data_IF_201765511589
#
_entry.id   IF_201765511589
#
_cell.length_a   1.000
_cell.length_b   1.000
_cell.length_c   1.000
_cell.angle_alpha   90.00
_cell.angle_beta   90.00
_cell.angle_gamma   90.00
#
_symmetry.space_group_name_H-M   'P 1'
#
loop_
_entity.id
_entity.type
_entity.pdbx_description
1 polymer ?
#
# COMPACT_ATOMS: atom_id res chain seq x y z
N UNK A 1 51.94 15.78 5.14
CA UNK A 1 51.21 17.53 4.88
C UNK A 1 49.90 16.80 5.15
N UNK A 2 49.10 16.99 5.90
CA UNK A 2 47.17 17.16 5.70
C UNK A 2 46.65 18.39 5.29
N UNK A 3 46.41 17.92 4.01
CA UNK A 3 45.41 19.01 3.25
C UNK A 3 44.36 18.68 3.50
N UNK A 4 43.75 19.93 4.50
CA UNK A 4 42.81 20.09 5.11
C UNK A 4 42.30 20.88 3.76
N UNK A 5 41.13 19.96 2.57
CA UNK A 5 39.58 20.55 2.31
C UNK A 5 38.61 21.15 2.83
N UNK A 6 39.35 22.39 3.47
CA UNK A 6 37.49 23.47 3.67
C UNK A 6 36.65 23.41 2.93
N UNK A 7 35.66 22.62 2.33
CA UNK A 7 34.42 22.89 1.99
C UNK A 7 33.80 24.76 2.24
N UNK A 8 34.54 25.25 1.34
CA UNK A 8 33.83 27.17 1.62
C UNK A 8 32.42 26.84 1.88
N UNK A 9 31.31 27.15 2.44
CA UNK A 9 29.84 27.39 2.29
C UNK A 9 30.25 28.79 1.41
N UNK A 10 30.02 28.89 0.32
CA UNK A 10 29.68 30.51 -0.16
C UNK A 10 28.45 31.33 0.50
N UNK A 11 29.13 32.17 0.71
CA UNK A 11 27.61 33.34 1.00
C UNK A 11 26.74 33.47 0.45
N UNK A 12 25.74 33.16 0.58
CA UNK A 12 24.55 33.11 -0.45
C UNK A 12 24.22 34.44 -1.56
N UNK A 13 24.63 35.47 -0.99
CA UNK A 13 24.73 36.85 -2.20
C UNK A 13 25.94 36.56 -3.36
N UNK A 14 26.43 36.31 -3.01
CA UNK A 14 27.98 35.78 -3.70
C UNK A 14 27.58 34.76 -4.18
N UNK A 15 27.20 33.69 -4.14
CA UNK A 15 26.25 32.59 -5.10
C UNK A 15 25.30 32.94 -6.06
N UNK A 16 24.48 34.35 -5.87
CA UNK A 16 23.00 34.59 -6.49
C UNK A 16 23.82 35.67 -7.67
N UNK A 17 24.92 36.55 -7.41
CA UNK A 17 25.10 37.20 -7.94
C UNK A 17 26.05 36.90 -9.34
N UNK A 18 27.04 35.23 -8.75
CA UNK A 18 27.96 34.87 -9.59
C UNK A 18 26.73 34.06 -10.63
N UNK A 19 25.60 33.43 -10.36
CA UNK A 19 24.42 32.86 -10.98
C UNK A 19 23.88 33.50 -11.27
N UNK A 20 23.46 35.05 -11.36
CA UNK A 20 23.08 36.11 -12.28
C UNK A 20 23.42 36.51 -13.08
N UNK A 21 24.95 36.41 -13.13
CA UNK A 21 25.66 36.74 -14.28
C UNK A 21 25.86 35.58 -15.59
N UNK A 22 25.76 34.45 -14.58
CA UNK A 22 25.69 33.27 -15.31
C UNK A 22 24.78 32.56 -15.96
N UNK A 23 23.08 33.14 -16.30
CA UNK A 23 21.91 32.71 -15.98
C UNK A 23 21.80 32.00 -17.62
N UNK A 24 22.42 32.23 -18.31
CA UNK A 24 22.95 31.85 -19.72
C UNK A 24 23.32 30.33 -20.16
N UNK A 25 24.33 30.09 -18.99
CA UNK A 25 24.72 28.67 -18.43
C UNK A 25 24.23 27.71 -17.97
N UNK A 26 23.57 27.78 -16.63
CA UNK A 26 22.77 27.13 -15.69
C UNK A 26 21.82 27.47 -15.42
N UNK A 27 20.75 27.26 -15.76
CA UNK A 27 19.11 27.44 -14.92
C UNK A 27 19.24 26.64 -13.54
N UNK A 28 19.58 25.59 -13.33
CA UNK A 28 19.24 25.25 -12.18
C UNK A 28 20.29 25.67 -11.28
N UNK A 29 21.65 25.90 -11.40
CA UNK A 29 22.20 26.56 -10.57
C UNK A 29 21.77 27.94 -10.42
N UNK A 30 21.37 28.84 -11.26
CA UNK A 30 20.36 29.85 -10.88
C UNK A 30 19.21 29.49 -9.75
N UNK A 31 18.09 28.87 -10.17
CA UNK A 31 17.46 28.11 -9.22
C UNK A 31 17.76 27.60 -7.85
N UNK A 32 18.60 27.01 -7.53
CA UNK A 32 19.28 26.95 -6.28
C UNK A 32 19.86 27.74 -5.28
N UNK A 33 20.97 28.63 -6.09
CA UNK A 33 21.18 30.20 -5.52
C UNK A 33 19.99 31.23 -5.26
N UNK A 34 19.16 31.36 -5.66
CA UNK A 34 18.12 32.29 -5.46
C UNK A 34 16.99 31.63 -4.70
N UNK A 35 17.27 30.55 -4.75
CA UNK A 35 16.23 29.63 -3.45
C UNK A 35 17.16 29.72 -2.02
N UNK A 36 18.19 29.71 -1.98
CA UNK A 36 19.02 29.38 -1.09
C UNK A 36 18.86 30.80 -0.78
N UNK A 37 19.17 31.66 -1.29
CA UNK A 37 18.68 33.50 -1.26
C UNK A 37 17.86 33.64 -0.05
N UNK A 38 16.78 33.47 -0.80
CA UNK A 38 15.18 33.45 0.12
C UNK A 38 14.76 32.94 0.92
N UNK A 39 15.59 31.69 0.95
CA UNK A 39 15.39 31.21 2.39
C UNK A 39 16.55 31.64 3.48
N UNK A 40 17.55 32.09 3.00
CA UNK A 40 18.48 33.04 3.75
C UNK A 40 17.56 33.79 4.72
N UNK A 41 17.39 34.76 3.72
CA UNK A 41 16.29 35.81 4.43
C UNK A 41 15.25 35.64 4.98
N UNK A 42 14.54 34.45 4.75
CA UNK A 42 13.52 33.91 5.99
C UNK A 42 13.81 33.41 7.03
N UNK A 43 14.94 32.78 6.94
CA UNK A 43 15.81 32.38 8.22
C UNK A 43 16.05 33.97 9.25
N UNK A 44 17.11 35.04 8.50
CA UNK A 44 17.01 36.08 8.82
C UNK A 44 15.78 36.73 9.69
N UNK A 45 14.74 36.82 8.84
CA UNK A 45 13.07 37.83 9.26
C UNK A 45 12.88 36.40 10.19
N UNK A 46 12.83 35.06 11.01
CA UNK A 46 12.77 34.71 11.65
C UNK A 46 13.66 34.38 12.87
N UNK A 47 15.19 34.90 12.76
CA UNK A 47 16.07 35.38 13.66
C UNK A 47 15.26 37.01 14.40
N UNK A 48 14.90 37.99 13.53
CA UNK A 48 14.77 38.80 14.08
C UNK A 48 13.11 38.95 14.71
N UNK A 49 12.40 38.40 14.51
CA UNK A 49 11.21 38.08 15.22
C UNK A 49 11.60 37.29 16.89
N UNK A 50 12.03 36.78 16.79
CA UNK A 50 12.48 35.56 18.01
C UNK A 50 13.51 36.56 18.67
N UNK A 51 14.43 37.31 18.26
CA UNK A 51 15.67 38.42 19.04
C UNK A 51 15.62 39.52 19.09
N UNK A 52 14.79 40.05 18.28
CA UNK A 52 14.45 41.62 17.94
C UNK A 52 15.49 42.16 16.90
N UNK A 53 15.73 43.45 16.40
CA UNK A 53 16.24 43.72 15.52
C UNK A 53 18.22 43.85 16.14
N UNK A 54 19.21 43.73 14.96
CA UNK A 54 20.31 43.07 15.13
C UNK A 54 20.83 44.57 16.42
N UNK A 55 21.56 44.04 17.62
CA UNK A 55 22.07 45.34 18.62
C UNK A 55 20.95 45.98 19.11
N UNK A 56 19.88 45.85 19.21
CA UNK A 56 18.58 45.98 20.23
C UNK A 56 18.64 45.21 21.27
N UNK A 57 18.42 46.33 22.28
CA UNK A 57 17.70 45.79 23.75
C UNK A 57 16.27 45.80 23.34
N UNK A 58 15.61 44.81 23.83
CA UNK A 58 14.38 44.93 23.97
C UNK A 58 13.76 44.21 24.80
N UNK A 59 12.62 44.32 25.37
CA UNK A 59 11.83 43.77 26.32
C UNK A 59 11.37 42.10 25.63
N UNK A 60 10.75 42.18 24.96
CA UNK A 60 10.13 41.46 24.23
C UNK A 60 11.06 40.29 23.05
N UNK A 61 12.05 40.35 23.79
CA UNK A 61 12.92 39.26 23.05
C UNK A 61 13.08 37.57 23.56
N UNK A 62 12.99 36.90 22.82
CA UNK A 62 12.85 35.28 24.04
C UNK A 62 13.97 34.78 23.56
N UNK A 63 15.05 35.07 22.62
CA UNK A 63 16.58 34.76 22.44
C UNK A 63 17.26 35.19 22.30
N UNK A 64 18.89 34.96 22.15
CA UNK A 64 19.86 36.25 21.91
C UNK A 64 20.58 35.25 20.14
N UNK A 65 21.31 36.07 19.57
CA UNK A 65 21.60 35.65 18.12
C UNK A 65 23.38 34.62 18.53
N UNK A 66 23.18 33.64 18.71
CA UNK A 66 24.65 32.71 19.01
C UNK A 66 25.35 32.07 17.77
N UNK A 67 25.56 32.88 16.63
CA UNK A 67 26.38 32.68 15.99
C UNK A 67 25.57 32.58 14.59
N UNK A 68 26.03 31.53 13.52
CA UNK A 68 25.83 30.71 12.61
C UNK A 68 26.02 29.30 12.33
N UNK A 69 25.82 28.43 11.54
CA UNK A 69 26.20 27.57 10.80
C UNK A 69 25.68 26.93 10.07
N UNK A 70 26.66 25.58 9.76
CA UNK A 70 26.21 25.28 8.10
C UNK A 70 25.35 24.43 8.88
N UNK A 71 24.26 24.32 7.53
CA UNK A 71 23.02 22.95 7.94
C UNK A 71 23.01 22.43 6.57
N UNK A 72 22.25 21.43 5.97
CA UNK A 72 22.38 20.41 5.15
C UNK A 72 20.64 20.34 4.53
N UNK A 73 20.53 21.27 3.48
CA UNK A 73 18.98 20.86 3.31
C UNK A 73 18.52 19.99 1.95
N UNK A 74 17.87 19.19 1.70
CA UNK A 74 17.39 18.31 0.58
C UNK A 74 17.19 19.74 -0.85
N UNK A 75 17.73 18.80 -1.87
CA UNK A 75 17.45 20.02 -3.11
C UNK A 75 17.95 18.70 -4.62
N UNK A 76 17.20 18.81 -5.43
CA UNK A 76 17.25 17.52 -6.37
C UNK A 76 18.12 16.37 -6.03
N UNK A 77 17.17 15.59 -5.04
CA UNK A 77 17.17 13.85 -4.60
C UNK A 77 18.68 14.49 -3.97
N UNK A 78 19.50 15.37 -3.28
CA UNK A 78 20.92 15.61 -2.64
C UNK A 78 20.52 16.60 -2.17
N UNK A 79 21.97 16.65 -0.79
CA UNK A 79 21.98 17.99 -0.36
C UNK A 79 22.60 18.86 -0.71
N UNK A 80 22.06 19.85 0.03
CA UNK A 80 23.08 21.32 -0.16
C UNK A 80 23.40 22.05 0.50
N UNK A 81 24.62 22.54 0.74
CA UNK A 81 24.37 22.66 2.39
C UNK A 81 24.41 24.83 2.31
N UNK A 82 23.95 25.45 3.16
CA UNK A 82 23.57 26.38 3.49
C UNK A 82 23.99 26.76 5.18
N UNK A 83 23.96 28.09 5.01
CA UNK A 83 24.39 28.41 6.61
C UNK A 83 23.41 29.47 6.63
N UNK A 84 22.92 28.92 8.18
CA UNK A 84 21.62 29.03 9.17
C UNK A 84 22.22 29.94 10.30
N UNK A 85 21.19 31.40 11.00
CA UNK A 85 21.51 31.72 12.10
C UNK A 85 21.36 30.16 13.31
N UNK A 86 21.80 30.70 14.33
CA UNK A 86 21.95 29.84 15.64
C UNK A 86 21.48 30.70 16.37
N UNK A 87 19.74 30.46 17.33
CA UNK A 87 19.44 31.31 18.46
C UNK A 87 19.67 30.40 19.77
N UNK A 88 19.47 30.94 20.46
CA UNK A 88 19.85 31.05 22.01
C UNK A 88 19.09 31.26 22.77
N UNK A 89 17.88 30.39 23.86
CA UNK A 89 16.90 30.83 24.81
C UNK A 89 17.84 31.61 25.86
N UNK A 90 17.02 32.56 26.68
CA UNK A 90 17.69 32.76 28.03
C UNK A 90 17.77 31.58 29.05
N UNK A 91 17.09 30.39 29.08
CA UNK A 91 17.45 28.93 29.47
C UNK A 91 18.31 28.30 28.84
N UNK A 92 19.17 29.00 27.79
CA UNK A 92 20.42 28.35 27.20
C UNK A 92 20.46 27.28 26.33
N UNK A 93 19.00 27.30 26.23
CA UNK A 93 18.32 26.47 24.79
C UNK A 93 19.21 26.55 23.60
N UNK A 94 19.56 25.99 22.49
CA UNK A 94 19.05 26.24 21.03
C UNK A 94 17.76 26.31 20.95
N UNK A 95 17.21 27.55 20.03
CA UNK A 95 15.72 27.87 19.70
C UNK A 95 15.40 27.47 18.33
N UNK A 96 14.61 27.22 17.81
CA UNK A 96 14.11 26.43 16.25
C UNK A 96 13.99 28.11 15.56
N UNK A 97 14.44 27.50 14.21
CA UNK A 97 14.20 28.52 13.48
C UNK A 97 13.41 28.39 12.40
N UNK A 98 11.75 28.52 12.48
CA UNK A 98 10.71 28.11 11.76
C UNK A 98 11.09 27.88 10.40
N UNK A 99 11.35 28.57 9.48
CA UNK A 99 11.84 28.60 8.29
C UNK A 99 12.53 27.66 7.84
N UNK A 100 14.00 27.00 8.66
CA UNK A 100 15.06 26.09 8.67
C UNK A 100 14.10 24.86 9.22
N UNK A 101 12.85 24.65 9.75
CA UNK A 101 12.66 23.31 10.42
C UNK A 101 11.76 22.88 9.09
N UNK A 102 10.88 24.01 8.85
CA UNK A 102 9.79 23.77 7.81
C UNK A 102 10.75 23.36 6.34
N UNK A 103 11.77 23.77 5.85
CA UNK A 103 12.76 23.22 4.99
C UNK A 103 13.22 22.14 5.15
N UNK A 104 13.36 21.56 6.36
CA UNK A 104 13.76 20.21 6.78
C UNK A 104 12.79 19.20 6.90
N UNK A 105 11.61 19.77 7.15
CA UNK A 105 10.59 18.51 7.32
C UNK A 105 10.43 18.36 6.19
N UNK A 106 10.06 18.80 5.01
CA UNK A 106 9.12 18.74 3.73
C UNK A 106 10.11 17.27 3.22
N UNK A 107 11.36 16.75 3.95
CA UNK A 107 12.03 15.42 3.74
C UNK A 107 11.73 15.33 1.97
N UNK A 108 12.52 16.09 1.35
CA UNK A 108 12.06 15.94 -0.36
C UNK A 108 12.68 14.47 -0.54
N UNK A 109 14.45 14.35 -0.01
CA UNK A 109 15.09 13.33 -0.36
C UNK A 109 14.48 12.09 0.46
N UNK A 110 14.12 12.12 1.13
CA UNK A 110 12.81 10.58 1.48
C UNK A 110 12.00 10.53 0.59
N UNK A 111 11.29 11.42 0.65
CA UNK A 111 10.21 11.29 -0.87
C UNK A 111 10.62 11.07 -2.12
N UNK A 112 11.57 11.40 -3.06
CA UNK A 112 12.60 11.28 -3.78
C UNK A 112 12.98 9.82 -4.00
N UNK A 113 13.71 9.24 -2.48
CA UNK A 113 14.12 8.25 -2.29
C UNK A 113 12.95 6.86 -3.09
N UNK A 114 11.60 7.41 -2.13
CA UNK A 114 11.02 6.61 -2.05
C UNK A 114 9.75 6.40 -3.92
N UNK A 115 10.10 7.41 -4.05
CA UNK A 115 9.48 7.44 -5.62
C UNK A 115 10.14 6.72 -6.92
N UNK A 116 11.37 6.39 -6.44
CA UNK A 116 12.27 6.26 -7.31
C UNK A 116 12.83 4.67 -7.38
N UNK A 117 12.30 4.29 -6.45
CA UNK A 117 12.13 2.87 -5.88
C UNK A 117 11.13 1.94 -6.07
N UNK A 118 9.84 3.03 -5.78
CA UNK A 118 8.52 2.78 -6.21
C UNK A 118 8.39 2.26 -8.24
N UNK A 119 9.02 2.96 -8.59
CA UNK A 119 9.57 3.12 -10.26
C UNK A 119 10.60 2.30 -10.50
N UNK A 120 11.21 1.38 -9.47
CA UNK A 120 12.09 0.20 -9.86
C UNK A 120 13.74 1.01 -10.34
N UNK A 121 14.03 2.14 -10.10
CA UNK A 121 15.15 2.59 -9.90
C UNK A 121 16.05 2.05 -9.05
N UNK A 122 16.69 1.09 -9.47
CA UNK A 122 17.99 0.31 -8.59
C UNK A 122 18.61 1.40 -8.07
N UNK A 123 19.04 1.00 -6.34
CA UNK A 123 19.40 2.24 -5.45
C UNK A 123 21.22 2.34 -6.02
N UNK A 124 21.23 1.65 -6.49
CA UNK A 124 23.10 2.04 -7.21
C UNK A 124 23.07 3.12 -8.49
N UNK A 125 21.64 2.89 -8.99
CA UNK A 125 21.41 4.03 -10.02
C UNK A 125 20.77 5.53 -9.19
N UNK A 126 20.57 5.58 -8.02
CA UNK A 126 19.51 6.63 -7.57
C UNK A 126 20.42 7.60 -7.76
N UNK A 127 21.78 7.98 -7.68
CA UNK A 127 22.71 9.37 -8.11
C UNK A 127 22.32 9.65 -9.55
N UNK A 128 22.74 8.93 -10.18
CA UNK A 128 22.35 8.92 -11.81
C UNK A 128 20.99 9.48 -12.08
N UNK A 129 19.66 8.61 -11.31
CA UNK A 129 18.39 9.01 -11.72
C UNK A 129 18.11 10.84 -10.61
N UNK A 130 18.56 10.85 -10.21
CA UNK A 130 18.25 12.38 -10.11
C UNK A 130 19.16 13.59 -9.96
N UNK A 131 20.41 13.16 -10.46
CA UNK A 131 21.08 14.36 -10.84
C UNK A 131 22.11 13.64 -11.91
N UNK A 132 21.92 14.28 -13.14
CA UNK A 132 22.22 14.06 -14.61
C UNK A 132 24.42 14.31 -14.01
N UNK A 133 24.59 12.95 -14.82
CA UNK A 133 26.10 13.34 -15.15
C UNK A 133 27.14 14.47 -15.83
N UNK A 134 26.45 15.50 -16.46
CA UNK A 134 26.67 16.13 -17.29
C UNK A 134 25.72 17.70 -16.22
N UNK A 135 24.96 17.33 -14.96
CA UNK A 135 24.16 18.12 -14.51
C UNK A 135 25.24 19.19 -13.95
N UNK A 136 25.00 20.59 -13.53
CA UNK A 136 25.98 21.33 -12.85
C UNK A 136 25.76 21.56 -11.38
N UNK A 137 24.91 20.91 -10.74
CA UNK A 137 24.47 20.84 -9.54
C UNK A 137 25.53 20.28 -8.92
N UNK A 138 26.50 20.52 -7.95
CA UNK A 138 27.84 19.51 -7.24
C UNK A 138 27.27 18.58 -6.45
N UNK A 139 27.48 17.21 -6.52
CA UNK A 139 27.60 15.85 -6.02
C UNK A 139 28.49 15.72 -5.00
N UNK A 140 28.98 16.26 -4.05
CA UNK A 140 30.08 16.33 -3.52
C UNK A 140 30.05 15.01 -2.44
N UNK A 141 31.55 14.50 -1.95
CA UNK A 141 30.95 13.64 -0.68
C UNK A 141 30.38 14.11 0.17
N UNK A 142 28.95 13.34 0.74
CA UNK A 142 28.15 13.15 1.74
C UNK A 142 26.60 14.33 1.46
N UNK A 143 26.67 14.51 -0.24
CA UNK A 143 25.86 14.82 -0.94
C UNK A 143 24.49 13.57 -0.64
N UNK A 144 24.57 12.54 0.04
CA UNK A 144 23.76 11.81 0.16
C UNK A 144 22.80 10.80 -0.96
N UNK A 145 23.80 10.96 -1.91
CA UNK A 145 23.34 10.15 -3.22
C UNK A 145 24.04 8.69 -3.00
N UNK A 146 24.70 8.15 -1.59
CA UNK A 146 24.95 6.40 -2.35
C UNK A 146 23.86 5.61 -2.13
N UNK A 147 23.93 4.78 -2.60
CA UNK A 147 23.29 3.42 -2.42
C UNK A 147 22.24 3.72 -0.95
N UNK A 148 23.43 3.15 0.06
CA UNK A 148 23.28 3.52 2.04
C UNK A 148 22.37 4.57 1.67
N UNK A 149 22.55 5.86 1.27
CA UNK A 149 21.76 6.70 1.78
C UNK A 149 20.28 6.30 1.21
N UNK A 150 20.12 6.20 0.09
CA UNK A 150 18.99 6.13 -0.58
C UNK A 150 18.25 5.08 -0.10
N UNK A 151 19.00 3.97 0.21
CA UNK A 151 18.27 2.87 0.69
C UNK A 151 17.91 3.13 2.46
N UNK A 152 18.14 4.18 3.41
CA UNK A 152 18.21 4.57 4.99
C UNK A 152 17.02 5.08 4.77
N UNK A 153 16.54 6.38 3.73
CA UNK A 153 15.32 7.24 3.57
C UNK A 153 14.25 6.17 2.79
N UNK A 154 14.71 5.28 2.31
CA UNK A 154 13.25 4.22 1.54
C UNK A 154 12.96 3.66 3.15
N UNK A 155 13.48 3.18 3.57
CA UNK A 155 13.92 2.60 4.73
C UNK A 155 12.76 2.43 6.25
N UNK A 156 12.97 4.35 5.93
CA UNK A 156 12.47 5.28 7.39
C UNK A 156 11.44 6.05 6.85
N UNK A 157 10.90 5.99 5.69
CA UNK A 157 9.54 6.65 5.11
C UNK A 157 8.75 5.62 4.72
N UNK A 158 8.93 4.41 4.21
CA UNK A 158 8.23 3.48 3.98
C UNK A 158 7.66 2.79 5.54
N UNK A 159 8.24 3.27 6.50
CA UNK A 159 8.38 2.22 8.01
C UNK A 159 6.97 3.22 8.08
N UNK A 160 7.24 4.81 8.95
CA UNK A 160 6.60 5.29 8.86
C UNK A 160 5.60 5.34 8.24
N UNK A 161 5.10 5.42 6.78
CA UNK A 161 3.52 5.44 6.08
C UNK A 161 3.24 4.24 6.38
N UNK A 162 3.59 2.96 6.05
CA UNK A 162 3.49 1.40 6.70
C UNK A 162 2.69 1.63 7.72
N UNK A 163 3.19 1.49 8.70
CA UNK A 163 2.40 2.19 9.84
C UNK A 163 1.21 3.24 9.89
N UNK A 164 1.38 4.51 9.56
CA UNK A 164 0.15 5.15 9.45
C UNK A 164 -0.57 4.76 8.59
N UNK A 165 -0.67 3.94 7.62
CA UNK A 165 -1.86 3.44 6.80
C UNK A 165 -2.43 2.24 7.46
N UNK A 166 -1.60 1.21 8.42
CA UNK A 166 -2.09 0.30 8.75
C UNK A 166 -2.61 0.83 10.17
N UNK A 167 -2.54 2.08 10.44
CA UNK A 167 -3.71 2.66 11.72
C UNK A 167 -4.84 3.57 11.03
N UNK A 168 -4.69 3.34 9.86
CA UNK A 168 -5.82 4.49 9.52
C UNK A 168 -7.22 3.82 9.47
N UNK A 169 -7.96 4.86 9.93
CA UNK A 169 -9.90 4.72 10.40
C UNK A 169 -10.22 4.05 8.43
N UNK A 170 -11.14 3.29 9.14
CA UNK A 170 -11.84 2.11 7.90
C UNK A 170 -13.78 2.21 8.20
N UNK A 171 -14.00 2.80 9.01
CA UNK A 171 -15.62 3.66 9.23
C UNK A 171 -15.95 4.10 8.20
N UNK A 172 -15.40 5.46 7.89
CA UNK A 172 -15.90 6.09 6.73
C UNK A 172 -16.06 5.23 5.36
N UNK A 173 -15.13 4.07 5.14
CA UNK A 173 -15.64 3.54 3.32
C UNK A 173 -16.53 2.60 3.28
N UNK A 174 -17.93 2.54 3.77
CA UNK A 174 -18.42 2.03 3.70
C UNK A 174 -18.59 1.07 2.90
N UNK A 175 -17.73 -0.14 2.77
CA UNK A 175 -17.36 -1.38 1.82
C UNK A 175 -17.79 -2.55 1.84
N UNK A 176 -18.43 -2.48 0.87
CA UNK A 176 -19.41 -3.85 0.44
C UNK A 176 -18.57 -5.40 0.28
N UNK A 177 -17.84 -5.26 -0.67
CA UNK A 177 -16.74 -6.34 -0.65
C UNK A 177 -15.37 -6.23 -0.05
N UNK A 178 -14.91 -7.24 0.33
CA UNK A 178 -13.53 -7.24 0.86
C UNK A 178 -13.00 -8.44 0.29
N UNK A 179 -11.97 -8.26 -0.79
CA UNK A 179 -10.91 -9.75 -1.23
C UNK A 179 -9.64 -9.78 0.02
N UNK A 180 -9.70 -10.97 0.04
CA UNK A 180 -8.46 -11.48 0.85
C UNK A 180 -7.43 -12.69 -0.09
N UNK A 181 -6.32 -12.50 -0.04
CA UNK A 181 -5.45 -13.51 -1.28
C UNK A 181 -4.16 -13.52 0.18
N UNK A 182 -3.45 -14.38 -0.23
CA UNK A 182 -1.81 -14.96 0.12
C UNK A 182 -1.00 -14.09 -1.28
N UNK A 183 0.09 -13.36 -0.88
CA UNK A 183 0.86 -13.08 -1.51
C UNK A 183 2.51 -13.60 -1.21
N UNK A 184 2.65 -14.66 -2.41
CA UNK A 184 4.25 -15.23 -2.12
C UNK A 184 5.07 -14.32 -2.28
N UNK A 185 6.73 -13.66 -1.41
CA UNK A 185 6.93 -12.59 -1.85
C UNK A 185 8.55 -13.54 -2.33
N UNK A 186 8.38 -14.93 -1.75
CA UNK A 186 9.57 -15.48 -1.96
C UNK A 186 9.04 -16.98 -1.26
N UNK A 187 10.22 -18.21 -1.29
CA UNK A 187 9.68 -19.59 -1.33
C UNK A 187 9.22 -20.00 0.16
N UNK A 188 9.76 -19.02 0.83
CA UNK A 188 9.62 -19.22 2.29
C UNK A 188 9.34 -18.18 3.02
N UNK A 189 8.31 -16.72 1.86
CA UNK A 189 7.50 -15.51 2.19
C UNK A 189 6.41 -15.49 2.14
N UNK A 190 5.35 -15.83 3.24
CA UNK A 190 3.98 -15.08 2.44
C UNK A 190 3.30 -14.44 3.24
N UNK A 191 2.39 -13.12 2.97
CA UNK A 191 1.54 -12.04 3.08
C UNK A 191 0.36 -12.49 2.85
N UNK A 192 -0.29 -12.02 3.83
CA UNK A 192 -1.80 -12.19 3.48
C UNK A 192 -2.63 -10.46 3.21
N UNK A 193 -3.06 -10.44 2.22
CA UNK A 193 -3.99 -9.04 1.91
C UNK A 193 -5.43 -8.79 1.81
N UNK A 194 -5.22 -7.57 2.29
CA UNK A 194 -6.57 -7.45 2.05
C UNK A 194 -6.72 -5.86 1.33
N UNK A 195 -8.13 -6.13 0.37
CA UNK A 195 -8.41 -5.14 -0.62
C UNK A 195 -10.20 -4.69 -0.47
N UNK A 196 -10.37 -3.70 -0.53
CA UNK A 196 -12.03 -3.06 -0.25
C UNK A 196 -12.29 -2.55 -1.08
N UNK A 197 -13.89 -2.65 -1.71
CA UNK A 197 -14.53 -2.30 -2.80
C UNK A 197 -15.72 -1.74 -2.04
N UNK A 198 -16.21 0.13 -1.65
CA UNK A 198 -16.61 0.56 -1.22
C UNK A 198 -18.31 0.80 -2.28
N UNK A 199 -19.01 1.52 -1.65
CA UNK A 199 -20.52 1.27 -2.72
C UNK A 199 -20.36 2.28 -3.90
N UNK A 200 -19.80 3.26 -4.15
CA UNK A 200 -19.14 3.37 -5.51
C UNK A 200 -18.81 3.27 -6.31
N UNK A 201 -18.29 1.99 -5.49
CA UNK A 201 -17.32 0.82 -6.20
C UNK A 201 -15.59 1.11 -6.82
N UNK A 202 -15.33 2.44 -5.96
CA UNK A 202 -13.60 2.54 -5.88
C UNK A 202 -13.31 1.38 -4.67
N UNK A 203 -12.26 0.97 -5.04
CA UNK A 203 -11.02 0.18 -4.33
C UNK A 203 -10.04 0.42 -3.36
N UNK A 204 -10.13 0.33 -2.49
CA UNK A 204 -8.76 0.37 -1.07
C UNK A 204 -7.98 -0.86 -0.91
N UNK A 205 -6.85 -0.21 -1.26
CA UNK A 205 -5.53 -1.17 0.20
C UNK A 205 -6.16 -1.14 1.09
N UNK A 206 -6.58 -2.64 2.49
CA UNK A 206 -6.46 -2.35 3.48
C UNK A 206 -6.06 -2.24 4.80
N UNK A 207 -5.08 -3.76 4.03
CA UNK A 207 -4.01 -3.99 5.56
C UNK A 207 -3.31 -5.41 4.57
N UNK A 208 -1.67 -5.20 5.72
CA UNK A 208 -1.47 -6.23 5.38
C UNK A 208 -1.28 -7.35 6.65
N UNK A 209 -0.58 -8.62 6.70
CA UNK A 209 -0.31 -9.29 8.22
C UNK A 209 1.02 -10.33 6.94
N UNK A 210 1.91 -10.50 8.34
CA UNK A 210 3.08 -11.44 8.51
C UNK A 210 2.49 -12.73 8.44
N UNK A 211 2.97 -13.86 7.29
CA UNK A 211 2.90 -15.40 8.03
C UNK A 211 4.25 -16.00 7.42
N UNK A 212 4.21 -17.20 7.78
CA UNK A 212 5.25 -18.30 7.00
C UNK A 212 4.66 -19.03 6.75
N UNK A 213 3.11 -19.26 6.51
CA UNK A 213 2.33 -20.31 5.79
C UNK A 213 0.70 -19.35 6.21
N UNK A 214 0.13 -19.37 5.44
CA UNK A 214 -1.52 -18.84 5.59
C UNK A 214 -2.24 -19.99 7.00
N UNK A 215 -2.12 -19.75 7.71
CA UNK A 215 -1.96 -20.13 9.06
C UNK A 215 -3.12 -19.31 9.39
N UNK A 216 -4.53 -20.29 10.05
CA UNK A 216 -4.83 -19.37 10.94
C UNK A 216 -5.36 -18.16 11.59
N UNK A 217 -3.96 -18.18 12.20
CA UNK A 217 -3.31 -17.49 13.30
C UNK A 217 -2.85 -15.68 12.28
N UNK A 218 -3.09 -15.98 11.01
CA UNK A 218 -2.07 -14.71 10.58
C UNK A 218 -3.30 -13.80 9.78
N UNK A 219 -4.13 -14.93 9.52
CA UNK A 219 -5.24 -14.39 8.66
C UNK A 219 -6.48 -14.53 9.70
N UNK A 220 -6.30 -14.11 10.71
CA UNK A 220 -7.45 -13.48 12.03
C UNK A 220 -6.22 -12.24 12.65
N UNK A 221 -5.46 -12.29 12.59
CA UNK A 221 -4.44 -10.88 13.14
C UNK A 221 -4.84 -9.85 11.84
N UNK A 222 -4.78 -10.50 10.65
CA UNK A 222 -5.05 -9.30 9.51
C UNK A 222 -6.90 -8.86 9.50
N UNK A 223 -7.55 -9.40 9.94
CA UNK A 223 -9.08 -9.48 10.33
C UNK A 223 -9.40 -8.85 11.42
N UNK A 224 -8.83 -9.11 12.38
CA UNK A 224 -9.07 -8.05 13.96
C UNK A 224 -8.49 -6.93 13.67
N UNK A 225 -7.11 -6.52 12.64
CA UNK A 225 -6.70 -4.98 12.69
C UNK A 225 -7.91 -4.11 11.72
N UNK A 226 -8.24 -5.25 10.93
CA UNK A 226 -8.98 -4.15 10.14
C UNK A 226 -10.81 -4.20 10.86
N UNK A 227 -11.25 -5.00 12.19
CA UNK A 227 -12.28 -4.41 13.01
C UNK A 227 -11.93 -3.68 13.66
N UNK A 228 -10.66 -3.51 14.31
CA UNK A 228 -10.37 -2.53 15.22
C UNK A 228 -9.94 -1.21 14.83
N UNK A 229 -9.97 -0.87 13.54
CA UNK A 229 -10.31 -0.07 12.88
C UNK A 229 -11.30 0.59 11.62
N UNK A 230 -12.31 0.27 12.42
CA UNK A 230 -13.31 0.28 12.46
C UNK A 230 -14.51 -0.32 10.91
N UNK A 231 -14.17 -1.68 11.03
CA UNK A 231 -14.71 -2.83 9.86
C UNK A 231 -15.44 -2.84 10.79
N UNK A 232 -16.84 -2.66 10.74
CA UNK A 232 -17.78 -3.20 11.46
C UNK A 232 -18.51 -4.80 11.52
N UNK A 233 -18.08 -5.85 11.82
CA UNK A 233 -18.63 -6.90 11.99
C UNK A 233 -20.01 -7.41 11.52
N UNK A 234 -21.24 -6.88 12.23
CA UNK A 234 -22.58 -6.07 12.11
C UNK A 234 -22.95 -6.27 10.62
N UNK A 235 -22.33 -5.02 9.82
CA UNK A 235 -22.58 -4.95 8.29
C UNK A 235 -22.14 -6.29 7.84
N UNK A 236 -23.30 -6.74 6.88
CA UNK A 236 -23.12 -7.61 5.53
C UNK A 236 -22.21 -6.93 4.64
N UNK A 237 -21.27 -7.70 4.18
CA UNK A 237 -20.42 -7.81 3.59
C UNK A 237 -20.07 -9.34 2.43
N UNK A 238 -20.25 -9.20 1.11
CA UNK A 238 -18.95 -10.28 0.45
C UNK A 238 -17.39 -10.31 0.56
N UNK A 239 -17.90 -11.17 1.22
CA UNK A 239 -15.89 -11.82 1.26
C UNK A 239 -15.38 -12.74 -0.05
N UNK A 240 -14.56 -12.18 -0.51
CA UNK A 240 -13.68 -13.13 -1.94
C UNK A 240 -12.35 -14.00 -1.99
N UNK A 241 -12.44 -14.75 -1.37
CA UNK A 241 -10.97 -15.64 -1.11
C UNK A 241 -10.80 -16.88 -2.18
N UNK A 242 -9.29 -17.05 -2.40
CA UNK A 242 -8.97 -18.11 -3.10
C UNK A 242 -9.70 -19.74 -2.88
N UNK A 243 -10.31 -20.00 -1.77
CA UNK A 243 -10.53 -20.93 -0.78
C UNK A 243 -9.77 -21.61 0.03
N UNK A 244 -8.84 -21.02 0.54
CA UNK A 244 -8.23 -21.22 1.63
C UNK A 244 -9.13 -21.31 3.20
N UNK A 245 -9.11 -22.78 3.86
CA UNK A 245 -9.97 -23.46 4.58
C UNK A 245 -9.74 -21.98 5.93
N UNK A 246 -8.75 -21.88 6.41
CA UNK A 246 -8.28 -21.10 6.93
C UNK A 246 -8.89 -19.42 7.18
N UNK A 247 -9.18 -18.83 5.73
CA UNK A 247 -9.89 -17.96 5.47
C UNK A 247 -10.93 -18.20 5.69
N UNK A 248 -12.03 -19.17 5.10
CA UNK A 248 -13.28 -18.86 5.51
C UNK A 248 -13.65 -18.87 7.08
N UNK A 249 -12.70 -19.84 8.14
CA UNK A 249 -12.93 -19.85 9.25
C UNK A 249 -12.35 -18.68 9.71
N UNK A 250 -11.99 -17.75 9.68
CA UNK A 250 -11.24 -16.77 10.24
C UNK A 250 -12.67 -15.51 10.25
N UNK A 251 -13.12 -15.38 8.41
CA UNK A 251 -14.23 -14.48 7.97
C UNK A 251 -15.40 -15.41 9.22
N UNK A 252 -16.01 -16.37 9.24
CA UNK A 252 -17.19 -17.22 10.32
C UNK A 252 -17.04 -16.88 11.14
N UNK A 253 -15.32 -16.65 11.81
CA UNK A 253 -15.00 -16.20 13.29
C UNK A 253 -15.90 -15.30 13.77
N UNK A 254 -15.56 -13.69 13.16
CA UNK A 254 -15.60 -12.70 13.19
C UNK A 254 -16.88 -11.93 12.74
N UNK A 255 -17.68 -12.51 11.47
CA UNK A 255 -18.81 -11.88 10.64
C UNK A 255 -19.38 -12.90 10.69
N UNK A 256 -19.92 -14.06 11.63
CA UNK A 256 -20.93 -14.69 11.60
C UNK A 256 -20.58 -15.77 10.69
N UNK A 257 -21.78 -17.08 10.93
CA UNK A 257 -21.76 -18.20 9.83
C UNK A 257 -22.55 -17.53 8.94
N UNK A 258 -23.58 -16.91 8.60
CA UNK A 258 -23.88 -16.16 7.94
C UNK A 258 -23.23 -15.20 6.88
N UNK A 259 -21.95 -14.96 7.11
CA UNK A 259 -20.99 -14.22 6.55
C UNK A 259 -21.46 -14.53 4.60
N UNK A 260 -21.17 -13.94 3.97
CA UNK A 260 -21.25 -14.27 2.36
C UNK A 260 -20.11 -14.41 1.91
N UNK A 261 -19.34 -15.60 1.39
CA UNK A 261 -18.12 -16.13 1.34
C UNK A 261 -18.48 -16.41 -0.39
N UNK A 262 -17.72 -15.90 -1.34
CA UNK A 262 -17.27 -16.10 -2.23
C UNK A 262 -16.12 -17.04 -2.84
N UNK A 263 -16.11 -18.01 -2.99
CA UNK A 263 -14.76 -18.66 -3.73
C UNK A 263 -14.44 -18.50 -5.26
N UNK A 264 -13.11 -18.60 -5.30
CA UNK A 264 -12.57 -17.58 -6.61
C UNK A 264 -12.93 -18.64 -7.85
N UNK A 265 -13.63 -18.48 -8.74
CA UNK A 265 -13.35 -19.64 -9.39
C UNK A 265 -12.25 -20.18 -10.35
N UNK A 266 -11.58 -18.89 -10.70
CA UNK A 266 -10.05 -18.89 -11.97
C UNK A 266 -9.84 -19.69 -10.61
N UNK A 267 -9.11 -19.39 -9.57
CA UNK A 267 -8.32 -20.12 -8.94
C UNK A 267 -9.10 -21.61 -8.72
N UNK A 268 -10.13 -22.19 -8.30
CA UNK A 268 -10.68 -23.71 -8.27
C UNK A 268 -10.40 -23.91 -9.82
N UNK A 269 -10.77 -23.71 -10.79
CA UNK A 269 -10.11 -23.95 -12.23
C UNK A 269 -8.80 -24.49 -12.43
N UNK A 270 -8.03 -23.71 -11.82
CA UNK A 270 -6.46 -23.40 -11.78
C UNK A 270 -6.03 -25.48 -11.11
N UNK A 271 -6.54 -25.08 -9.81
CA UNK A 271 -6.53 -26.21 -8.68
C UNK A 271 -7.05 -27.58 -9.13
N UNK A 272 -7.81 -27.64 -10.12
CA UNK A 272 -8.36 -28.73 -10.44
C UNK A 272 -7.25 -29.79 -11.99
N UNK A 273 -7.60 -28.49 -12.79
CA UNK A 273 -6.70 -28.88 -13.61
C UNK A 273 -5.23 -29.10 -13.59
N UNK A 274 -4.60 -28.31 -12.88
CA UNK A 274 -3.37 -29.05 -12.65
C UNK A 274 -2.97 -30.80 -11.75
N UNK A 275 -3.89 -31.13 -11.21
CA UNK A 275 -4.60 -32.55 -11.14
C UNK A 275 -4.52 -33.69 -12.09
N UNK A 276 -5.01 -33.07 -13.40
CA UNK A 276 -5.40 -33.93 -14.47
C UNK A 276 -5.55 -33.39 -15.71
N UNK A 277 -4.82 -35.04 -16.53
CA UNK A 277 -3.74 -34.52 -17.81
C UNK A 277 -4.71 -33.94 -18.81
N UNK A 278 -3.83 -33.40 -19.47
CA UNK A 278 -3.80 -32.25 -20.38
C UNK A 278 -5.03 -32.92 -21.43
N UNK A 279 -5.45 -33.92 -21.81
CA UNK A 279 -6.20 -34.64 -22.50
C UNK A 279 -7.78 -34.16 -21.76
N UNK A 280 -8.19 -34.35 -20.27
CA UNK A 280 -9.26 -33.95 -19.81
C UNK A 280 -9.23 -32.57 -19.70
N UNK A 281 -8.24 -31.56 -19.81
CA UNK A 281 -8.46 -30.20 -19.25
C UNK A 281 -10.12 -29.52 -20.43
N UNK A 282 -9.81 -29.55 -21.51
CA UNK A 282 -11.00 -29.35 -22.27
C UNK A 282 -12.38 -29.10 -22.04
N UNK A 283 -12.11 -30.26 -22.04
CA UNK A 283 -13.68 -31.23 -21.36
C UNK A 283 -14.56 -30.44 -20.19
N UNK A 284 -13.42 -30.67 -19.06
CA UNK A 284 -13.66 -30.35 -17.71
C UNK A 284 -13.51 -28.48 -17.31
N UNK A 285 -13.06 -27.82 -18.31
CA UNK A 285 -13.09 -26.61 -18.68
C UNK A 285 -14.57 -25.86 -19.00
N UNK A 286 -15.09 -26.84 -19.93
CA UNK A 286 -16.16 -26.79 -20.99
C UNK A 286 -17.38 -26.62 -19.43
N UNK A 287 -17.61 -27.59 -18.93
CA UNK A 287 -18.60 -28.25 -18.04
C UNK A 287 -18.14 -27.14 -16.83
N UNK A 288 -17.26 -26.80 -16.36
CA UNK A 288 -16.79 -25.47 -15.59
C UNK A 288 -17.64 -24.52 -15.62
N UNK A 289 -16.88 -24.03 -17.01
CA UNK A 289 -17.70 -22.23 -17.49
C UNK A 289 -18.82 -22.95 -17.46
N UNK A 290 -19.88 -23.57 -18.44
CA UNK A 290 -21.16 -23.34 -18.44
C UNK A 290 -22.01 -23.25 -16.84
N UNK A 291 -21.10 -24.50 -15.51
CA UNK A 291 -21.76 -24.37 -14.77
C UNK A 291 -21.50 -22.91 -14.19
N UNK A 292 -20.96 -22.31 -13.77
CA UNK A 292 -20.37 -20.57 -13.99
C UNK A 292 -21.28 -19.98 -14.80
N UNK A 293 -21.25 -20.34 -15.82
CA UNK A 293 -22.51 -18.95 -16.70
C UNK A 293 -23.82 -18.50 -16.27
N UNK A 294 -24.43 -19.84 -16.06
CA UNK A 294 -25.86 -20.04 -15.29
C UNK A 294 -26.18 -19.41 -14.32
N UNK A 295 -26.90 -18.65 -14.71
CA UNK A 295 -28.12 -17.72 -13.50
C UNK A 295 -29.32 -18.22 -12.24
N UNK A 296 -29.08 -20.13 -12.26
CA UNK A 296 -29.99 -20.50 -11.65
C UNK A 296 -28.67 -21.82 -10.88
N UNK A 297 -28.57 -21.21 -9.74
CA UNK A 297 -27.62 -21.58 -9.16
C UNK A 297 -27.34 -23.76 -8.14
N UNK A 298 -28.77 -23.80 -8.72
CA UNK A 298 -29.44 -25.69 -8.27
C UNK A 298 -28.60 -26.69 -9.74
N UNK A 299 -29.12 -25.57 -10.74
CA UNK A 299 -28.65 -26.34 -11.87
C UNK A 299 -27.41 -26.65 -12.31
N UNK A 300 -26.07 -25.14 -11.63
CA UNK A 300 -24.78 -24.82 -11.64
C UNK A 300 -24.28 -25.94 -10.87
N UNK A 301 -24.97 -26.59 -9.67
CA UNK A 301 -24.30 -27.13 -8.62
C UNK A 301 -24.91 -28.70 -9.08
N UNK A 302 -25.35 -29.12 -9.88
CA UNK A 302 -26.14 -30.11 -10.42
C UNK A 302 -24.99 -30.54 -11.78
N UNK A 303 -24.50 -29.37 -12.28
CA UNK A 303 -23.63 -29.89 -13.49
C UNK A 303 -22.11 -29.88 -12.90
N UNK A 304 -22.19 -29.23 -11.58
CA UNK A 304 -20.76 -29.88 -10.95
C UNK A 304 -20.53 -30.93 -10.04
N UNK A 305 -21.66 -31.32 -9.53
CA UNK A 305 -22.10 -32.79 -8.74
C UNK A 305 -21.99 -34.05 -9.97
N UNK A 306 -22.43 -33.29 -11.42
CA UNK A 306 -22.06 -34.32 -11.87
C UNK A 306 -21.12 -34.78 -12.61
N UNK A 307 -19.93 -33.73 -13.03
CA UNK A 307 -18.80 -33.77 -13.32
C UNK A 307 -17.81 -34.34 -12.06
N UNK A 308 -18.00 -34.00 -10.90
CA UNK A 308 -17.32 -34.72 -9.89
C UNK A 308 -17.29 -36.29 -9.81
N UNK A 309 -18.70 -36.90 -9.55
CA UNK A 309 -18.75 -37.64 -10.32
C UNK A 309 -18.77 -39.10 -11.16
N UNK A 310 -18.40 -37.81 -12.64
CA UNK A 310 -17.94 -39.07 -13.93
C UNK A 310 -16.36 -38.77 -13.34
N UNK A 311 -15.86 -38.08 -12.40
CA UNK A 311 -14.07 -37.88 -12.67
C UNK A 311 -14.07 -39.35 -11.20
N UNK A 312 -14.75 -39.65 -9.94
CA UNK A 312 -14.75 -40.31 -8.91
C UNK A 312 -14.00 -41.44 -9.15
N UNK A 313 -14.05 -42.24 -10.66
CA UNK A 313 -13.75 -43.62 -10.31
C UNK A 313 -12.19 -43.55 -10.62
N UNK A 314 -11.64 -42.50 -11.27
CA UNK A 314 -10.81 -42.54 -11.66
C UNK A 314 -9.29 -41.46 -11.60
N UNK A 315 -10.24 -40.16 -10.71
CA UNK A 315 -9.67 -39.37 -10.28
C UNK A 315 -10.51 -39.00 -8.76
N UNK A 316 -10.68 -39.51 -7.72
CA UNK A 316 -11.77 -39.36 -6.60
C UNK A 316 -10.85 -37.79 -6.03
N UNK A 317 -9.15 -38.07 -6.09
CA UNK A 317 -8.89 -36.29 -5.08
C UNK A 317 -9.51 -35.57 -6.04
N UNK A 318 -9.60 -35.41 -7.19
CA UNK A 318 -10.33 -34.11 -7.99
C UNK A 318 -11.60 -33.97 -7.57
N UNK A 319 -12.30 -35.11 -7.50
CA UNK A 319 -14.08 -35.02 -7.81
C UNK A 319 -14.25 -34.63 -6.41
N UNK A 320 -12.97 -35.37 -4.86
CA UNK A 320 -13.64 -34.72 -3.46
C UNK A 320 -13.26 -32.99 -3.98
N UNK A 321 -11.77 -32.56 -4.33
CA UNK A 321 -11.89 -31.03 -5.10
C UNK A 321 -12.37 -30.51 -5.29
N UNK A 322 -13.59 -30.98 -5.87
CA UNK A 322 -14.45 -29.72 -7.02
C UNK A 322 -15.89 -29.87 -5.74
N UNK A 323 -15.87 -30.67 -5.29
CA UNK A 323 -16.97 -30.67 -4.39
C UNK A 323 -16.49 -29.86 -3.04
N UNK A 324 -15.39 -29.50 -2.42
CA UNK A 324 -14.91 -28.85 -1.68
C UNK A 324 -15.27 -27.57 -1.78
N UNK A 325 -16.15 -26.81 -1.23
CA UNK A 325 -16.52 -25.26 -1.42
C UNK A 325 -17.45 -24.96 -1.83
N UNK A 326 -18.08 -26.22 -2.94
CA UNK A 326 -19.10 -26.02 -3.67
C UNK A 326 -20.25 -24.61 -3.11
N UNK A 327 -20.57 -24.07 -2.08
CA UNK A 327 -21.17 -23.43 -1.37
C UNK A 327 -20.90 -22.12 -1.81
N UNK A 328 -19.53 -21.98 -1.32
CA UNK A 328 -18.73 -20.51 -1.07
C UNK A 328 -18.31 -20.24 -3.02
N UNK A 329 -18.15 -21.37 -3.77
CA UNK A 329 -18.06 -21.29 -5.35
C UNK A 329 -18.96 -20.44 -6.04
N UNK A 330 -20.36 -20.62 -5.36
CA UNK A 330 -21.80 -20.27 -5.91
C UNK A 330 -22.69 -18.86 -5.25
N UNK A 331 -21.89 -18.81 -4.52
CA UNK A 331 -22.48 -17.65 -3.43
C UNK A 331 -22.89 -16.23 -4.36
N UNK A 332 -22.06 -16.12 -5.16
CA UNK A 332 -22.63 -14.90 -6.18
C UNK A 332 -23.84 -15.12 -7.44
N UNK A 333 -23.68 -16.60 -7.55
CA UNK A 333 -25.20 -16.68 -8.44
C UNK A 333 -25.97 -17.38 -7.37
N UNK A 334 -26.02 -17.46 -6.26
CA UNK A 334 -27.20 -17.94 -5.32
C UNK A 334 -27.91 -16.52 -4.26
N UNK A 335 -27.23 -15.34 -4.35
CA UNK A 335 -27.57 -14.06 -4.16
C UNK A 335 -28.49 -13.12 -5.42
N UNK A 336 -28.57 -14.01 -6.30
CA UNK A 336 -29.19 -13.46 -7.69
C UNK A 336 -28.35 -12.09 -8.31
N UNK A 337 -27.30 -11.94 -8.16
CA UNK A 337 -26.97 -10.79 -9.06
C UNK A 337 -26.74 -11.03 -10.58
N UNK A 338 -26.96 -9.20 -10.74
CA UNK A 338 -26.40 -9.39 -12.81
C UNK A 338 -25.77 -10.10 -12.98
N UNK A 339 -25.38 -10.32 -13.91
CA UNK A 339 -24.54 -11.01 -15.14
C UNK A 339 -23.59 -10.71 -14.73
N UNK A 340 -23.01 -9.44 -15.02
CA UNK A 340 -22.08 -8.25 -15.17
C UNK A 340 -21.39 -8.26 -13.84
N UNK A 341 -21.60 -8.12 -12.94
CA UNK A 341 -21.45 -8.04 -11.59
C UNK A 341 -21.12 -9.26 -11.01
N UNK A 342 -21.53 -10.51 -11.25
CA UNK A 342 -21.51 -11.88 -11.06
C UNK A 342 -20.09 -12.39 -11.80
N UNK A 343 -19.80 -12.11 -12.59
CA UNK A 343 -18.36 -11.95 -13.70
C UNK A 343 -17.40 -11.35 -12.77
N UNK A 344 -17.99 -10.10 -12.20
CA UNK A 344 -16.39 -9.13 -11.65
C UNK A 344 -16.30 -9.95 -10.00
N UNK A 345 -17.36 -10.40 -9.54
CA UNK A 345 -17.21 -10.85 -8.23
C UNK A 345 -16.73 -12.36 -7.96
N UNK A 346 -17.07 -13.03 -8.90
CA UNK A 346 -16.69 -14.40 -9.13
C UNK A 346 -15.04 -14.83 -8.52
N UNK A 347 -14.33 -13.60 -9.14
CA UNK A 347 -12.63 -14.10 -8.54
C UNK A 347 -11.98 -12.83 -7.92
N UNK A 348 -10.79 -12.63 -7.82
CA UNK A 348 -10.08 -12.47 -7.16
C UNK A 348 -9.18 -11.46 -8.27
N UNK A 349 -9.93 -11.12 -9.04
CA UNK A 349 -9.22 -10.19 -10.10
C UNK A 349 -8.69 -8.95 -9.58
N UNK A 350 -9.84 -8.39 -8.70
CA UNK A 350 -9.39 -7.15 -7.90
C UNK A 350 -8.13 -7.05 -7.23
N UNK A 351 -7.65 -8.15 -6.54
CA UNK A 351 -5.96 -8.24 -5.65
C UNK A 351 -5.17 -8.30 -6.73
N UNK A 352 -5.21 -9.47 -7.47
CA UNK A 352 -4.17 -9.90 -8.19
C UNK A 352 -3.94 -8.88 -9.24
N UNK A 353 -4.98 -8.09 -9.81
CA UNK A 353 -4.57 -6.62 -10.58
C UNK A 353 -3.51 -6.02 -9.65
N UNK A 354 -3.57 -5.78 -8.10
CA UNK A 354 -2.83 -4.97 -7.24
C UNK A 354 -1.70 -5.67 -7.14
N UNK A 355 -1.64 -7.17 -6.79
CA UNK A 355 -0.51 -8.01 -6.90
C UNK A 355 0.73 -7.84 -8.13
N UNK A 356 0.18 -7.90 -9.31
CA UNK A 356 0.73 -7.65 -10.64
C UNK A 356 1.48 -6.06 -10.42
N UNK A 357 1.16 -5.22 -9.92
CA UNK A 357 1.59 -4.07 -9.21
C UNK A 357 2.97 -3.97 -8.31
N UNK A 358 2.46 -5.02 -6.72
CA UNK A 358 3.77 -5.74 -6.12
C UNK A 358 4.58 -6.39 -6.76
N UNK A 359 4.55 -7.55 -7.66
CA UNK A 359 5.26 -7.98 -8.33
C UNK A 359 6.54 -7.32 -9.50
N UNK A 360 5.43 -6.23 -9.75
CA UNK A 360 6.49 -5.10 -10.92
C UNK A 360 7.64 -4.42 -10.08
N UNK A 361 7.00 -3.47 -9.09
CA UNK A 361 7.70 -2.56 -7.92
C UNK A 361 8.70 -3.13 -6.84
N UNK A 362 8.53 -4.41 -7.00
CA UNK A 362 9.11 -5.66 -6.38
C UNK A 362 10.73 -6.25 -6.95
N UNK A 363 10.34 -6.56 -7.80
CA UNK A 363 11.39 -7.26 -8.91
C UNK A 363 12.72 -6.78 -8.78
N UNK A 364 13.14 -5.65 -8.35
CA UNK A 364 14.75 -5.76 -8.15
C UNK A 364 15.23 -6.22 -6.76
N UNK A 365 13.98 -6.49 -5.87
CA UNK A 365 14.25 -6.72 -4.45
C UNK A 365 14.67 -8.75 -4.72
N UNK A 366 16.02 -9.04 -4.67
CA UNK A 366 16.54 -10.31 -4.92
C UNK A 366 16.71 -11.17 -3.77
N UNK A 367 16.60 -10.24 -2.44
CA UNK A 367 17.02 -10.90 -1.15
C UNK A 367 16.01 -10.28 0.01
N UNK A 368 15.16 -10.95 0.40
CA UNK A 368 14.28 -10.62 1.52
C UNK A 368 15.49 -10.77 2.54
N UNK A 369 15.33 -9.87 3.58
CA UNK A 369 15.98 -10.24 4.79
C UNK A 369 15.20 -10.36 6.19
N UNK A 370 14.22 -9.73 6.04
CA UNK A 370 12.63 -9.84 7.05
C UNK A 370 11.66 -9.72 6.82
N UNK A 371 10.73 -10.18 7.37
CA UNK A 371 9.00 -10.22 6.96
C UNK A 371 9.10 -8.68 7.03
N UNK A 372 9.48 -8.21 7.81
CA UNK A 372 9.52 -6.29 8.10
C UNK A 372 9.98 -5.47 7.10
N UNK A 373 10.79 -6.35 5.90
CA UNK A 373 11.35 -5.57 4.90
C UNK A 373 10.15 -5.53 3.71
N UNK A 374 9.34 -6.88 3.87
CA UNK A 374 8.66 -7.70 2.76
C UNK A 374 7.34 -6.49 2.83
N UNK A 375 6.77 -6.94 4.38
CA UNK A 375 5.21 -5.84 4.43
C UNK A 375 6.06 -4.29 4.08
N UNK A 376 7.05 -3.40 4.49
CA UNK A 376 7.31 -2.53 3.75
C UNK A 376 7.14 -2.02 2.15
N UNK A 377 7.54 -3.28 1.48
CA UNK A 377 7.77 -2.92 0.28
C UNK A 377 6.47 -3.60 -0.31
N UNK A 378 5.69 -4.33 0.25
CA UNK A 378 4.36 -4.49 -0.24
C UNK A 378 3.57 -3.91 0.10
N UNK A 379 3.81 -2.95 1.52
CA UNK A 379 2.53 -1.70 1.69
C UNK A 379 2.80 -0.64 0.94
N UNK A 380 3.92 -0.17 0.42
CA UNK A 380 4.39 0.42 -0.20
C UNK A 380 3.85 0.32 -1.76
N UNK A 381 3.95 -0.69 -2.54
CA UNK A 381 3.88 -1.05 -3.68
C UNK A 381 2.17 -0.99 -3.76
N UNK A 382 1.11 -1.68 -2.59
CA UNK A 382 -0.15 -1.50 -2.68
C UNK A 382 -0.36 0.20 -2.47
N UNK A 383 -0.17 1.09 -1.71
CA UNK A 383 -0.07 2.12 -2.09
C UNK A 383 -0.08 2.88 -3.73
N UNK A 384 1.06 2.55 -3.70
CA UNK A 384 1.20 2.71 -5.51
C UNK A 384 0.24 1.89 -6.58
N UNK A 385 -0.07 0.97 -6.60
CA UNK A 385 -1.22 0.10 -7.11
C UNK A 385 -2.76 1.11 -6.92
N UNK A 386 -2.90 1.60 -5.38
CA UNK A 386 -4.10 2.47 -5.25
C UNK A 386 -4.49 3.52 -6.37
N UNK A 387 -3.39 4.31 -6.75
CA UNK A 387 -3.47 5.48 -7.83
C UNK A 387 -3.61 5.11 -8.78
N UNK A 388 -4.03 3.57 -9.75
CA UNK A 388 -4.13 3.25 -10.85
C UNK A 388 -5.60 2.63 -10.88
N UNK A 389 -6.30 2.40 -9.55
CA UNK A 389 -7.50 1.42 -9.40
C UNK A 389 -8.83 2.52 -10.55
N UNK A 390 -8.98 1.51 -10.99
CA UNK A 390 -10.24 2.06 -11.88
C UNK A 390 -11.51 1.32 -10.92
N UNK A 391 -12.51 1.99 -10.82
CA UNK A 391 -14.30 1.49 -10.16
C UNK A 391 -14.02 0.19 -10.90
N UNK A 392 -14.78 -0.57 -9.86
CA UNK A 392 -15.44 -1.68 -10.36
C UNK A 392 -16.05 -1.86 -11.32
N UNK A 393 -16.22 -2.96 -12.10
CA UNK A 393 -17.11 -2.88 -13.46
C UNK A 393 -18.33 -3.52 -13.06
N UNK A 394 -19.38 -2.82 -13.34
CA UNK A 394 -20.83 -2.41 -13.06
C UNK A 394 -21.02 -2.33 -12.02
N UNK A 395 -20.16 -1.37 -11.50
CA UNK A 395 -20.24 -0.70 -9.94
C UNK A 395 -21.61 0.04 -9.40
N UNK A 396 -22.40 0.13 -10.97
CA UNK A 396 -23.83 0.90 -10.85
C UNK A 396 -24.77 -0.15 -10.11
N UNK A 397 -24.46 -1.21 -10.64
CA UNK A 397 -25.56 -2.53 -9.45
C UNK A 397 -24.97 -3.28 -8.64
N UNK A 398 -24.08 -2.29 -7.62
CA UNK A 398 -23.44 -2.21 -6.19
C UNK A 398 -24.87 -2.11 -5.30
N UNK A 399 -25.72 -1.13 -5.06
CA UNK A 399 -27.55 -1.20 -4.60
C UNK A 399 -27.64 -2.85 -4.72
N UNK A 400 -27.44 -3.18 -5.28
CA UNK A 400 -28.27 -4.97 -5.84
C UNK A 400 -27.83 -5.54 -5.13
N UNK A 401 -26.32 -5.72 -4.78
CA UNK A 401 -25.40 -6.32 -4.05
C UNK A 401 -25.85 -6.20 -2.35
N UNK A 402 -25.76 -4.35 -2.33
CA UNK A 402 -26.12 -4.30 -0.61
C UNK A 402 -27.49 -4.77 -0.54
N UNK A 403 -28.85 -4.96 -1.35
CA UNK A 403 -29.83 -5.29 -0.80
C UNK A 403 -29.83 -7.36 -0.77
N UNK A 404 -29.30 -8.12 -2.01
CA UNK A 404 -29.17 -9.03 -1.81
C UNK A 404 -28.59 -9.45 -0.14
N UNK A 405 -27.24 -8.95 0.00
CA UNK A 405 -26.28 -9.18 1.36
C UNK A 405 -27.16 -9.02 2.46
N UNK A 406 -28.35 -8.29 2.97
CA UNK A 406 -29.13 -7.71 3.59
C UNK A 406 -30.33 -8.56 3.67
N UNK A 407 -30.83 -9.07 2.42
CA UNK A 407 -32.02 -10.04 2.69
C UNK A 407 -31.00 -11.88 2.74
N UNK A 408 -29.62 -11.96 2.78
CA UNK A 408 -29.25 -12.77 2.91
C UNK A 408 -28.91 -13.24 4.75
N UNK A 409 -28.65 -12.15 4.79
CA UNK A 409 -28.27 -12.14 6.66
C UNK A 409 -29.60 -12.23 7.51
N UNK A 410 -30.60 -11.58 7.01
CA UNK A 410 -31.71 -11.72 7.38
C UNK A 410 -32.37 -12.72 7.29
N UNK A 411 -32.62 -14.01 6.46
CA UNK A 411 -32.84 -15.08 6.27
C UNK A 411 -31.93 -16.33 7.54
N UNK A 412 -31.08 -15.85 7.50
CA UNK A 412 -29.93 -16.76 8.35
C UNK A 412 -30.45 -16.56 9.90
N UNK A 413 -30.88 -14.96 10.09
CA UNK A 413 -30.81 -14.69 11.61
C UNK A 413 -32.59 -15.14 11.89
N UNK A 414 -33.09 -15.30 11.16
CA UNK A 414 -34.97 -15.67 11.49
C UNK A 414 -34.66 -17.36 11.48
N UNK A 415 -33.51 -17.88 10.54
CA UNK A 415 -33.87 -19.78 10.57
C UNK A 415 -33.39 -19.87 12.00
N UNK A 416 -32.76 -19.35 12.32
CA UNK A 416 -31.53 -19.23 13.87
C UNK A 416 -32.56 -19.25 14.65
N UNK A 417 -33.55 -18.14 15.07
CA UNK A 417 -34.20 -18.39 16.18
C UNK A 417 -35.49 -19.38 15.79
N UNK A 418 -35.96 -19.45 14.72
CA UNK A 418 -36.91 -20.35 14.87
C UNK A 418 -36.00 -22.53 15.18
N UNK A 419 -35.01 -22.07 14.73
CA UNK A 419 -34.26 -23.45 15.35
C UNK A 419 -34.21 -23.57 16.65
N UNK A 420 -33.83 -22.49 17.50
CA UNK A 420 -33.86 -22.04 18.77
C UNK A 420 -35.04 -22.59 19.90
N UNK A 421 -35.97 -21.90 18.87
CA UNK A 421 -37.43 -22.03 19.53
C UNK A 421 -38.03 -23.60 19.48
N UNK A 422 -37.27 -24.55 18.29
CA UNK A 422 -37.89 -25.79 18.19
C UNK A 422 -36.91 -26.85 18.99
N UNK A 423 -35.45 -26.00 19.58
CA UNK A 423 -34.77 -26.84 20.68
C UNK A 423 -35.05 -26.83 22.06
N UNK A 424 -35.58 -25.56 22.51
CA UNK A 424 -36.35 -25.40 23.80
C UNK A 424 -38.04 -25.88 23.81
#
# INVERSE_FOLDING_TARGET
>A
MNKLTTSTAIPTRALKLEALSKISASFELFCLASGMEALGEMMDRDAQAICGPRHARGRNRRAHRWGKTKGKIGFHGGKVEIERPRLRGFDGKEQPVPSWEAAVAEDWLGKWAMNQMLINVATRKFARSVRLPEGDVPGPAGAGLSKSAASRRFVALSAARTRDWMASDLSGLDLLVIQIDGIHMDEDLILVAAIGVDVKGDKHPLGLAEGATENAATVQSLIDNLVERGLDPAVPRLFIIDGAKALSKAIRRTFGRAAAIQRCQIHKARNIMERLPKSLHASVRCVLRQAWELDDAAKAERLIRNLAQRLERDWSGVAGSILEGIDEILTVTRLGLPKELQRSLACTNIIENAMSTVRRVCRNVKRWRSASMAMRWTAAAMQEAARGFRRLKAHKQLPTLRAALEAHHNKDSHGNIARQAIAA
#
